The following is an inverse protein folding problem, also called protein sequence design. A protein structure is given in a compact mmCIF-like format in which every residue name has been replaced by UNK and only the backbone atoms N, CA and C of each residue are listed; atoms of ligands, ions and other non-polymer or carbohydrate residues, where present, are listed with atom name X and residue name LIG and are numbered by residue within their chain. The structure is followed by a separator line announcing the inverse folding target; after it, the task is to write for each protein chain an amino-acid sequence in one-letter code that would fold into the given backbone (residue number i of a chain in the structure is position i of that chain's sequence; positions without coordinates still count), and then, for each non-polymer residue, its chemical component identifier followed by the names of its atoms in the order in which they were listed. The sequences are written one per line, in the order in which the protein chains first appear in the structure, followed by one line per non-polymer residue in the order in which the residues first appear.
data_IF_674079863288
#
_entry.id   IF_674079863288
#
_cell.length_a   1.000
_cell.length_b   1.000
_cell.length_c   1.000
_cell.angle_alpha   90.00
_cell.angle_beta   90.00
_cell.angle_gamma   90.00
#
_symmetry.space_group_name_H-M   'P 1'
#
loop_
_entity.id
_entity.type
_entity.pdbx_description
1 polymer ?
#
# COMPACT_ATOMS: atom_id res chain seq x y z
N UNK A 1 -65.50 27.82 5.83
CA UNK A 1 -64.85 29.05 6.71
C UNK A 1 -63.59 28.78 6.85
N UNK A 2 -63.23 29.77 6.71
CA UNK A 2 -62.35 31.13 6.34
C UNK A 2 -60.79 31.27 6.75
N UNK A 3 -59.97 31.74 5.75
CA UNK A 3 -59.37 32.84 5.67
C UNK A 3 -57.69 32.33 5.63
N UNK A 4 -57.34 32.66 4.94
CA UNK A 4 -55.54 33.23 4.33
C UNK A 4 -55.45 34.53 5.33
N UNK A 5 -54.01 34.34 5.15
CA UNK A 5 -53.08 36.21 4.93
C UNK A 5 -51.69 35.59 4.73
N UNK A 6 -51.22 36.29 3.89
CA UNK A 6 -49.91 36.12 3.21
C UNK A 6 -48.93 37.38 3.78
N UNK A 7 -47.86 37.40 4.25
CA UNK A 7 -47.09 38.27 4.87
C UNK A 7 -45.42 37.91 4.25
N UNK A 8 -45.12 38.63 2.85
CA UNK A 8 -44.30 38.77 2.35
C UNK A 8 -43.42 40.04 3.30
N UNK A 9 -41.84 40.04 4.17
CA UNK A 9 -41.35 41.51 3.92
C UNK A 9 -40.12 40.99 3.41
N UNK A 10 -40.34 42.39 2.11
CA UNK A 10 -38.75 42.87 1.26
C UNK A 10 -37.99 43.34 2.48
N UNK A 11 -36.85 43.43 2.26
CA UNK A 11 -36.10 44.86 3.39
C UNK A 11 -34.78 44.87 2.20
N UNK A 12 -35.26 46.10 1.39
CA UNK A 12 -33.68 46.77 0.73
C UNK A 12 -33.35 47.38 1.65
N UNK A 13 -31.53 47.34 1.59
CA UNK A 13 -30.73 48.40 2.36
C UNK A 13 -29.13 48.45 1.37
N UNK A 14 -29.22 49.60 1.02
CA UNK A 14 -28.43 50.43 0.88
C UNK A 14 -27.12 50.55 0.98
N UNK A 15 -26.36 50.56 -0.24
CA UNK A 15 -25.24 51.11 -0.51
C UNK A 15 -24.68 52.59 0.00
N UNK A 16 -23.15 52.45 0.90
CA UNK A 16 -22.30 53.95 0.99
C UNK A 16 -20.92 53.15 0.21
N UNK A 17 -20.64 54.05 -0.27
CA UNK A 17 -19.69 53.78 -1.08
C UNK A 17 -18.62 54.93 0.07
N UNK A 18 -17.27 54.89 0.02
CA UNK A 18 -16.01 55.77 0.64
C UNK A 18 -15.08 55.33 -0.51
N UNK A 19 -14.79 56.89 -1.35
CA UNK A 19 -13.44 56.48 -1.50
C UNK A 19 -12.34 57.13 -1.27
N UNK A 20 -11.43 57.17 -1.26
CA UNK A 20 -10.42 57.98 -0.57
C UNK A 20 -9.10 57.15 -1.28
N UNK A 21 -8.55 58.48 -1.99
CA UNK A 21 -7.44 57.89 -3.27
C UNK A 21 -5.97 57.89 -2.45
N UNK A 22 -4.90 57.29 -3.05
CA UNK A 22 -3.84 58.19 -3.18
C UNK A 22 -2.47 57.43 -2.32
N UNK A 23 -1.47 56.68 -2.75
CA UNK A 23 0.54 57.09 -2.29
C UNK A 23 0.95 56.14 -3.39
N UNK A 24 1.23 56.50 -4.45
CA UNK A 24 2.30 55.36 -4.95
C UNK A 24 3.62 56.01 -4.31
N UNK A 25 4.07 54.41 -3.54
CA UNK A 25 5.68 54.74 -3.62
C UNK A 25 6.43 53.72 -3.97
N UNK A 26 7.29 53.26 -4.50
CA UNK A 26 7.99 52.32 -5.38
C UNK A 26 8.87 52.56 -4.46
N UNK A 27 9.87 51.15 -4.16
CA UNK A 27 10.88 50.55 -3.61
C UNK A 27 11.71 50.39 -4.47
N UNK A 28 13.20 51.04 -3.92
CA UNK A 28 14.41 51.08 -5.50
C UNK A 28 14.70 49.27 -5.06
N UNK A 29 15.04 48.89 -6.06
CA UNK A 29 15.89 47.55 -6.35
C UNK A 29 17.37 47.23 -5.43
N UNK A 30 17.35 47.07 -4.43
CA UNK A 30 18.88 46.56 -4.16
C UNK A 30 19.38 45.21 -4.33
N UNK A 31 20.32 45.25 -5.20
CA UNK A 31 21.05 44.54 -6.11
C UNK A 31 22.12 43.47 -4.87
N UNK A 32 22.21 42.46 -3.94
CA UNK A 32 22.86 42.03 -3.50
C UNK A 32 24.10 41.20 -4.59
N UNK A 33 24.79 41.83 -4.55
CA UNK A 33 26.07 40.62 -5.33
C UNK A 33 26.17 39.58 -3.75
N UNK A 34 26.17 38.45 -4.24
CA UNK A 34 26.78 37.16 -3.45
C UNK A 34 27.98 37.37 -4.20
N UNK A 35 29.18 37.29 -3.44
CA UNK A 35 30.66 36.78 -4.05
C UNK A 35 30.51 35.13 -3.33
N UNK A 36 30.49 34.62 -4.97
CA UNK A 36 31.12 33.07 -4.72
C UNK A 36 32.72 32.73 -4.41
N UNK A 37 32.72 32.97 -3.21
CA UNK A 37 34.33 31.88 -2.99
C UNK A 37 34.60 30.45 -3.72
N UNK A 38 35.01 30.66 -4.67
CA UNK A 38 35.99 29.39 -5.36
C UNK A 38 37.15 28.98 -4.45
N UNK A 39 36.68 27.72 -4.55
CA UNK A 39 37.93 26.53 -3.60
C UNK A 39 37.85 25.57 -4.65
N UNK A 40 38.76 25.65 -5.43
CA UNK A 40 39.77 24.44 -6.19
C UNK A 40 40.32 23.47 -6.08
N UNK A 41 39.65 22.90 -5.66
CA UNK A 41 40.34 21.26 -5.43
C UNK A 41 40.58 20.72 -6.73
N UNK A 42 42.13 20.84 -7.33
CA UNK A 42 42.62 19.89 -8.19
C UNK A 42 42.52 18.21 -7.85
N UNK A 43 41.84 17.78 -8.99
CA UNK A 43 42.19 15.82 -8.51
C UNK A 43 42.72 15.63 -9.59
N UNK A 44 44.10 15.07 -9.39
CA UNK A 44 44.75 14.65 -10.41
C UNK A 44 44.24 13.26 -10.87
N UNK A 45 43.90 12.86 -12.12
CA UNK A 45 44.05 11.49 -12.93
C UNK A 45 44.86 10.74 -12.70
N UNK A 46 44.58 9.50 -12.29
CA UNK A 46 45.42 8.56 -12.83
C UNK A 46 44.27 7.24 -13.35
N UNK A 47 44.98 7.27 -14.90
CA UNK A 47 44.58 6.52 -15.55
C UNK A 47 44.97 5.15 -15.63
N UNK A 48 44.20 4.04 -15.55
CA UNK A 48 44.16 2.67 -16.20
C UNK A 48 43.06 1.45 -15.70
N UNK A 49 42.43 1.45 -17.02
CA UNK A 49 42.09 -0.01 -17.20
C UNK A 49 40.80 -0.16 -18.18
N UNK A 50 40.67 -0.53 -19.00
CA UNK A 50 40.09 -1.12 -20.03
C UNK A 50 38.94 -2.01 -19.60
N UNK A 51 37.85 -1.87 -19.49
CA UNK A 51 36.96 -3.14 -19.50
C UNK A 51 35.31 -2.90 -20.10
N UNK A 52 35.70 -3.90 -20.46
CA UNK A 52 34.23 -3.80 -22.23
C UNK A 52 32.58 -3.73 -21.65
N UNK A 53 32.21 -2.70 -22.49
CA UNK A 53 31.04 -2.53 -22.39
C UNK A 53 30.08 -3.31 -22.67
N UNK A 54 29.23 -4.23 -21.75
CA UNK A 54 28.06 -4.79 -21.93
C UNK A 54 26.93 -3.47 -21.53
N UNK A 55 25.69 -3.76 -23.06
CA UNK A 55 24.76 -2.81 -22.92
C UNK A 55 24.07 -3.11 -22.23
N UNK A 56 23.13 -2.56 -20.92
CA UNK A 56 22.43 -2.46 -20.27
C UNK A 56 21.28 -1.33 -20.50
N UNK A 57 19.96 -1.74 -20.96
CA UNK A 57 19.27 -0.31 -21.42
C UNK A 57 18.49 -0.34 -19.60
N UNK A 58 18.86 0.96 -19.60
CA UNK A 58 18.36 1.33 -18.35
C UNK A 58 17.00 2.36 -18.71
N UNK A 59 16.28 2.62 -18.43
CA UNK A 59 14.95 3.68 -18.52
C UNK A 59 15.39 4.71 -17.76
N UNK A 60 15.91 5.72 -17.88
CA UNK A 60 15.93 6.80 -17.71
C UNK A 60 14.13 7.41 -16.16
N UNK A 61 13.89 7.49 -15.29
CA UNK A 61 12.75 7.76 -14.72
C UNK A 61 13.18 9.11 -14.68
N UNK A 62 12.85 10.51 -15.20
CA UNK A 62 12.99 12.06 -14.46
C UNK A 62 12.34 12.33 -13.77
N UNK A 63 13.09 12.05 -12.10
CA UNK A 63 12.51 12.26 -11.01
C UNK A 63 12.65 13.86 -10.90
N UNK A 64 11.46 14.72 -10.56
CA UNK A 64 11.86 15.70 -9.35
C UNK A 64 11.77 15.27 -8.47
N UNK A 65 12.65 15.13 -7.59
CA UNK A 65 12.68 15.48 -5.94
C UNK A 65 12.68 16.60 -5.42
N UNK A 66 11.67 16.70 -4.80
CA UNK A 66 11.52 17.43 -3.93
C UNK A 66 11.76 16.80 -2.27
N UNK A 67 12.91 16.23 -1.49
CA UNK A 67 12.94 15.55 -0.55
C UNK A 67 14.60 15.46 -0.04
N UNK A 68 14.85 15.84 1.17
CA UNK A 68 16.35 15.57 2.32
C UNK A 68 16.87 14.27 1.17
N UNK A 69 17.96 14.80 0.11
CA UNK A 69 18.90 13.73 -0.48
C UNK A 69 20.20 13.92 0.61
N UNK A 70 20.58 12.97 1.39
CA UNK A 70 21.82 13.29 1.54
C UNK A 70 22.85 13.13 0.72
N UNK A 71 24.23 14.47 0.62
CA UNK A 71 24.71 14.15 -0.40
C UNK A 71 25.86 13.36 -0.89
N UNK A 72 26.03 12.51 -1.10
CA UNK A 72 27.01 11.91 -1.90
C UNK A 72 26.32 11.28 -3.64
N UNK A 73 26.33 11.70 -4.37
CA UNK A 73 25.86 11.27 -5.87
C UNK A 73 27.26 11.20 -6.88
N UNK A 74 27.38 10.40 -7.21
CA UNK A 74 28.75 10.27 -8.28
C UNK A 74 27.62 10.71 -9.76
N UNK A 75 28.48 12.02 -10.19
CA UNK A 75 28.33 12.50 -11.48
C UNK A 75 28.89 11.92 -12.59
N UNK A 76 27.90 11.55 -13.87
CA UNK A 76 28.55 10.92 -15.21
C UNK A 76 27.99 11.75 -16.02
N UNK A 77 28.80 12.40 -16.92
CA UNK A 77 28.62 12.94 -18.21
C UNK A 77 28.07 12.21 -19.16
N UNK A 78 27.33 12.49 -19.87
CA UNK A 78 26.46 11.62 -20.53
C UNK A 78 25.68 12.99 -22.18
N UNK A 79 25.91 11.85 -22.89
CA UNK A 79 25.71 12.99 -24.38
C UNK A 79 24.33 12.54 -24.66
N UNK A 80 23.04 13.90 -24.73
CA UNK A 80 21.49 13.74 -25.13
C UNK A 80 21.33 14.64 -26.15
N UNK A 81 21.34 13.67 -27.53
CA UNK A 81 20.72 14.96 -28.23
C UNK A 81 22.19 15.62 -28.77
N UNK A 82 23.59 15.06 -28.74
CA UNK A 82 24.64 16.01 -28.89
C UNK A 82 25.08 16.66 -28.06
N UNK A 83 24.39 17.33 -26.77
CA UNK A 83 24.72 18.09 -25.85
C UNK A 83 25.25 17.59 -24.66
N UNK A 84 26.00 17.76 -23.93
CA UNK A 84 26.93 17.24 -22.78
C UNK A 84 26.03 17.45 -21.15
N UNK A 85 25.26 16.27 -20.91
CA UNK A 85 24.31 17.01 -19.89
C UNK A 85 24.88 15.95 -18.79
N UNK A 86 25.02 16.88 -17.35
CA UNK A 86 25.59 16.15 -16.05
C UNK A 86 24.46 15.06 -15.73
N UNK A 87 24.45 14.13 -15.80
CA UNK A 87 23.26 13.19 -14.71
C UNK A 87 24.03 13.21 -13.46
N UNK A 88 23.73 13.28 -12.18
CA UNK A 88 23.60 12.93 -11.16
C UNK A 88 22.94 11.69 -11.01
N UNK A 89 23.78 10.71 -10.74
CA UNK A 89 22.88 9.48 -9.84
C UNK A 89 22.96 9.32 -8.73
N UNK A 90 21.99 9.64 -8.39
CA UNK A 90 21.55 9.32 -6.63
C UNK A 90 21.87 7.92 -6.29
N UNK A 91 22.46 6.98 -6.16
CA UNK A 91 22.24 5.46 -5.46
C UNK A 91 21.60 5.97 -4.15
N UNK A 92 20.49 4.97 -3.91
CA UNK A 92 20.36 4.83 -2.65
C UNK A 92 21.23 3.95 -1.85
N UNK A 93 21.44 4.46 -0.37
CA UNK A 93 22.45 4.01 0.19
C UNK A 93 21.64 2.67 1.20
N UNK A 94 21.28 1.86 1.11
CA UNK A 94 21.04 0.93 2.29
C UNK A 94 22.06 0.91 3.59
N UNK A 95 21.68 0.35 4.45
CA UNK A 95 22.50 0.74 6.09
C UNK A 95 22.24 -0.60 6.22
N UNK A 96 20.51 -1.09 6.25
CA UNK A 96 19.78 -2.97 6.69
C UNK A 96 20.41 -3.54 5.77
N UNK A 97 20.50 -4.90 6.68
CA UNK A 97 20.48 -5.83 5.93
C UNK A 97 18.95 -6.67 4.98
N UNK A 98 19.12 -7.10 3.98
CA UNK A 98 17.96 -7.66 3.41
C UNK A 98 18.04 -9.05 4.28
N UNK A 99 18.49 -9.77 4.55
CA UNK A 99 18.59 -11.10 5.11
C UNK A 99 19.38 -10.93 6.74
N UNK A 100 18.42 -12.09 7.33
CA UNK A 100 18.92 -12.33 8.61
C UNK A 100 18.85 -14.07 8.69
N UNK A 101 19.15 -14.74 9.76
CA UNK A 101 18.83 -15.74 10.26
C UNK A 101 17.63 -16.57 10.85
N UNK A 102 17.36 -17.35 9.62
CA UNK A 102 15.78 -17.94 9.52
C UNK A 102 15.04 -18.30 11.41
N UNK A 103 16.05 -18.56 11.87
CA UNK A 103 15.66 -18.62 13.13
C UNK A 103 15.42 -17.87 14.10
N UNK A 104 15.72 -17.04 13.88
CA UNK A 104 15.61 -15.53 14.49
C UNK A 104 14.25 -14.95 13.96
N UNK A 105 14.05 -15.13 13.20
CA UNK A 105 13.35 -14.80 12.30
C UNK A 105 11.81 -15.76 13.23
N UNK A 106 11.32 -17.17 13.51
CA UNK A 106 10.55 -17.69 14.07
C UNK A 106 10.82 -17.77 15.68
N UNK A 107 12.04 -17.05 16.25
CA UNK A 107 11.99 -17.42 17.46
C UNK A 107 11.03 -16.25 18.25
N UNK A 108 10.46 -17.04 19.39
CA UNK A 108 8.84 -16.84 20.44
C UNK A 108 7.99 -16.38 19.55
N UNK A 109 7.39 -16.92 18.76
CA UNK A 109 6.47 -16.93 17.52
C UNK A 109 5.26 -18.04 18.60
N UNK A 110 4.05 -17.64 18.36
CA UNK A 110 3.51 -18.87 19.23
C UNK A 110 2.20 -18.86 18.62
N UNK A 111 2.71 -20.47 18.09
CA UNK A 111 1.90 -21.00 16.72
C UNK A 111 1.00 -22.13 17.05
N UNK A 112 0.88 -22.39 18.70
CA UNK A 112 0.16 -23.63 18.73
C UNK A 112 -1.35 -23.84 18.23
N UNK A 113 -2.32 -22.50 17.74
CA UNK A 113 -3.15 -22.31 17.14
C UNK A 113 -3.09 -22.10 15.40
N UNK A 114 -1.83 -22.18 14.82
CA UNK A 114 -2.03 -21.98 13.38
C UNK A 114 -2.37 -23.09 12.68
N UNK A 115 -2.27 -23.00 11.44
CA UNK A 115 -2.59 -24.18 10.56
C UNK A 115 -1.12 -24.79 10.09
N UNK A 116 -0.67 -25.81 10.65
CA UNK A 116 0.71 -26.16 10.35
C UNK A 116 1.11 -26.61 9.19
N UNK A 117 0.03 -26.35 7.75
CA UNK A 117 0.48 -26.65 6.35
C UNK A 117 0.90 -24.98 6.02
N UNK A 118 0.09 -24.15 6.31
CA UNK A 118 0.06 -22.82 5.93
C UNK A 118 1.01 -22.23 6.66
N UNK A 119 1.58 -22.47 8.16
CA UNK A 119 2.72 -22.23 9.07
C UNK A 119 4.27 -22.85 7.57
N UNK A 120 4.27 -23.85 8.00
CA UNK A 120 5.81 -24.55 7.04
C UNK A 120 5.69 -23.84 5.85
N UNK A 121 4.66 -23.45 5.02
CA UNK A 121 4.67 -22.73 3.41
C UNK A 121 5.40 -21.85 3.90
N UNK A 122 4.83 -20.96 4.63
CA UNK A 122 5.34 -19.51 5.02
C UNK A 122 6.52 -19.30 5.27
N UNK A 123 6.91 -19.79 6.43
CA UNK A 123 8.67 -20.22 6.81
C UNK A 123 9.46 -20.83 5.39
N UNK A 124 9.03 -21.69 4.67
CA UNK A 124 9.94 -22.18 3.42
C UNK A 124 9.98 -21.12 2.58
N UNK A 125 8.61 -20.01 2.61
CA UNK A 125 8.77 -18.87 1.63
C UNK A 125 9.64 -17.71 1.61
N UNK A 126 9.46 -17.26 2.77
CA UNK A 126 9.96 -16.19 3.42
C UNK A 126 12.25 -16.62 3.41
N UNK A 127 12.16 -17.62 3.73
CA UNK A 127 13.44 -18.39 3.53
C UNK A 127 14.12 -17.73 4.72
N UNK A 128 14.99 -16.68 4.35
CA UNK A 128 16.09 -15.69 5.43
C UNK A 128 15.88 -14.44 4.92
N UNK A 129 15.01 -14.10 4.04
CA UNK A 129 14.36 -12.83 4.40
C UNK A 129 13.77 -12.13 5.41
N UNK A 130 14.58 -11.04 5.55
CA UNK A 130 14.40 -10.27 6.70
C UNK A 130 12.86 -9.41 6.23
N UNK A 131 12.00 -10.29 7.25
CA UNK A 131 10.19 -9.74 6.62
C UNK A 131 9.34 -10.85 7.51
N UNK A 132 8.18 -10.58 7.47
CA UNK A 132 7.33 -11.20 7.78
C UNK A 132 6.17 -11.97 6.71
N UNK A 133 5.41 -13.07 6.84
CA UNK A 133 4.52 -13.69 6.27
C UNK A 133 3.09 -13.60 7.42
N UNK A 134 2.13 -12.95 6.90
CA UNK A 134 0.98 -13.09 7.21
C UNK A 134 -0.27 -13.81 6.81
N UNK A 135 -1.00 -14.90 6.79
CA UNK A 135 -2.09 -15.74 6.16
C UNK A 135 -3.35 -15.30 6.77
N UNK A 136 -4.67 -15.75 6.15
CA UNK A 136 -5.48 -15.15 6.89
C UNK A 136 -6.89 -15.86 6.11
N UNK A 137 -8.02 -16.21 6.89
CA UNK A 137 -8.77 -16.81 6.30
C UNK A 137 -9.79 -15.75 6.20
N UNK A 138 -10.01 -15.09 4.63
CA UNK A 138 -11.05 -13.68 4.93
C UNK A 138 -12.97 -14.10 5.17
N UNK A 139 -13.24 -15.22 5.15
CA UNK A 139 -14.31 -15.77 5.46
C UNK A 139 -14.69 -15.33 6.89
N UNK A 140 -13.70 -15.46 7.95
CA UNK A 140 -13.91 -15.43 9.32
C UNK A 140 -12.97 -14.57 10.04
N UNK A 141 -12.05 -13.83 9.79
CA UNK A 141 -10.91 -12.65 9.72
C UNK A 141 -9.88 -13.69 10.85
N UNK A 142 -9.82 -15.07 10.90
CA UNK A 142 -8.88 -15.88 11.33
C UNK A 142 -7.38 -15.82 11.00
N UNK A 143 -6.39 -15.75 11.55
CA UNK A 143 -4.89 -15.77 11.29
C UNK A 143 -4.84 -16.83 11.28
N UNK A 144 -4.13 -17.77 9.71
CA UNK A 144 -3.64 -18.90 9.56
C UNK A 144 -2.44 -19.99 10.06
N UNK A 145 -1.57 -18.59 9.78
CA UNK A 145 -0.34 -18.41 9.75
C UNK A 145 0.44 -17.13 10.43
N UNK A 146 1.13 -16.57 11.36
CA UNK A 146 1.94 -15.25 11.03
C UNK A 146 3.50 -15.51 11.62
N UNK A 147 4.48 -15.20 10.23
CA UNK A 147 5.62 -15.56 10.76
C UNK A 147 6.31 -14.72 11.38
N UNK A 148 7.28 -14.34 11.98
CA UNK A 148 8.25 -13.42 12.30
C UNK A 148 6.98 -12.26 13.32
N UNK A 149 6.43 -13.02 14.04
CA UNK A 149 5.48 -11.97 14.99
C UNK A 149 5.98 -10.63 15.11
N UNK A 150 6.86 -10.82 15.76
CA UNK A 150 7.56 -9.56 16.39
C UNK A 150 7.54 -8.18 15.15
N UNK A 151 7.93 -8.87 14.20
CA UNK A 151 7.42 -7.63 12.59
C UNK A 151 6.05 -7.58 12.63
N UNK A 152 5.24 -8.68 12.66
CA UNK A 152 4.18 -8.19 11.51
C UNK A 152 3.26 -7.79 12.95
N UNK A 153 3.28 -7.57 14.20
CA UNK A 153 2.49 -7.12 15.38
C UNK A 153 3.54 -5.25 15.42
N UNK A 154 4.76 -5.15 14.80
CA UNK A 154 5.04 -3.60 14.90
C UNK A 154 3.74 -2.91 14.42
N UNK A 155 4.47 -1.09 14.99
CA UNK A 155 3.41 -0.45 15.04
C UNK A 155 3.97 0.00 12.81
N UNK A 156 4.31 -0.48 12.59
CA UNK A 156 4.56 -1.02 11.19
C UNK A 156 5.18 -0.23 10.22
N UNK A 157 5.18 0.08 8.46
CA UNK A 157 5.59 0.82 8.56
C UNK A 157 5.46 1.79 6.90
N UNK A 158 5.65 3.39 6.46
CA UNK A 158 5.42 3.34 4.96
C UNK A 158 4.56 2.05 4.25
N UNK A 159 3.29 2.21 4.61
CA UNK A 159 2.52 1.51 3.09
C UNK A 159 3.35 1.59 1.82
N UNK A 160 3.48 2.46 1.22
CA UNK A 160 4.28 3.07 -0.15
C UNK A 160 3.04 2.58 -1.15
N UNK A 161 3.37 2.35 -2.01
CA UNK A 161 2.46 2.06 -3.11
C UNK A 161 0.84 0.76 -2.78
N UNK A 162 0.86 -0.01 -1.53
CA UNK A 162 -0.39 -0.61 -1.52
C UNK A 162 -1.58 0.25 -0.63
N UNK A 163 -1.61 1.70 -0.46
CA UNK A 163 -2.45 2.33 -0.27
C UNK A 163 -3.26 2.84 -1.14
N UNK A 164 -2.67 2.75 -2.17
CA UNK A 164 -3.41 2.89 -3.37
C UNK A 164 -4.73 2.01 -3.47
N UNK A 165 -4.69 0.70 -2.77
CA UNK A 165 -6.10 0.00 -2.91
C UNK A 165 -7.26 0.74 -2.19
N UNK A 166 -6.91 1.33 -1.10
CA UNK A 166 -8.06 2.10 -0.04
C UNK A 166 -8.75 3.16 -1.15
N UNK A 167 -7.38 4.22 -1.68
CA UNK A 167 -7.36 5.35 -2.47
C UNK A 167 -8.66 5.15 -4.01
N UNK A 168 -8.33 3.76 -4.60
CA UNK A 168 -9.16 3.48 -5.58
C UNK A 168 -10.21 3.26 -5.01
N UNK A 169 -10.92 2.12 -3.91
CA UNK A 169 -11.92 2.27 -3.26
C UNK A 169 -12.59 3.31 -2.84
N UNK A 170 -12.03 4.03 -2.01
CA UNK A 170 -12.50 5.76 -2.16
C UNK A 170 -13.23 6.39 -3.04
N UNK A 171 -12.13 6.48 -4.22
CA UNK A 171 -12.37 7.16 -5.99
C UNK A 171 -13.77 6.54 -6.13
N UNK A 172 -14.05 5.54 -6.43
CA UNK A 172 -15.05 4.48 -6.94
C UNK A 172 -16.01 4.83 -6.04
N UNK A 173 -15.97 4.75 -4.54
CA UNK A 173 -17.32 5.28 -3.90
C UNK A 173 -17.66 6.89 -4.07
N UNK A 174 -16.88 7.29 -4.30
CA UNK A 174 -17.36 9.10 -4.71
C UNK A 174 -17.59 9.21 -6.29
N UNK A 175 -18.05 7.73 -6.83
CA UNK A 175 -18.09 7.99 -8.41
C UNK A 175 -17.38 8.78 -9.08
N UNK A 176 -16.16 9.24 -8.83
CA UNK A 176 -15.32 10.14 -9.20
C UNK A 176 -13.99 9.34 -10.94
N UNK A 177 -14.28 8.09 -10.71
CA UNK A 177 -14.02 7.00 -11.29
C UNK A 177 -14.29 5.50 -11.52
N UNK A 178 -14.49 4.94 -12.71
CA UNK A 178 -14.78 3.32 -12.88
C UNK A 178 -13.65 2.94 -13.57
N UNK A 179 -13.75 1.74 -13.58
CA UNK A 179 -12.31 0.52 -13.72
C UNK A 179 -11.72 0.88 -15.05
N UNK A 180 -12.71 1.29 -16.18
CA UNK A 180 -12.64 1.38 -17.37
C UNK A 180 -12.27 2.77 -17.88
N UNK A 181 -12.89 4.12 -17.40
CA UNK A 181 -12.87 5.21 -17.66
C UNK A 181 -11.66 6.07 -17.59
N UNK A 182 -10.91 6.47 -18.89
CA UNK A 182 -9.71 7.14 -18.61
C UNK A 182 -9.66 8.62 -17.78
N UNK A 183 -8.74 8.81 -17.13
CA UNK A 183 -8.31 9.91 -16.10
C UNK A 183 -6.83 10.59 -17.19
N UNK A 184 -7.35 11.88 -17.64
CA UNK A 184 -6.02 12.38 -17.98
C UNK A 184 -5.10 13.45 -16.46
N UNK A 185 -3.90 12.71 -17.05
CA UNK A 185 -2.79 13.18 -16.32
C UNK A 185 -1.94 13.79 -16.55
N UNK A 186 -2.58 14.56 -17.98
CA UNK A 186 -1.41 15.68 -18.40
C UNK A 186 -1.13 15.73 -20.21
N UNK A 187 -1.53 16.79 -20.70
CA UNK A 187 -1.50 16.57 -22.11
C UNK A 187 -2.15 15.14 -22.72
N UNK A 188 -1.40 14.61 -23.83
CA UNK A 188 -2.21 13.29 -24.20
C UNK A 188 -2.31 11.78 -23.57
N UNK A 189 -1.55 12.09 -22.09
CA UNK A 189 -1.53 10.84 -21.46
C UNK A 189 -2.62 10.84 -20.72
N UNK A 190 -3.52 9.60 -20.96
CA UNK A 190 -5.01 9.29 -20.02
C UNK A 190 -4.65 7.39 -19.54
N UNK A 191 -4.88 7.25 -18.78
CA UNK A 191 -5.01 6.19 -17.66
C UNK A 191 -6.44 5.55 -17.48
N UNK A 192 -6.78 4.42 -17.30
CA UNK A 192 -8.03 4.01 -16.83
C UNK A 192 -7.62 3.28 -14.71
N UNK A 193 -8.55 2.95 -14.63
CA UNK A 193 -8.11 2.53 -12.69
C UNK A 193 -7.08 1.16 -13.13
N UNK A 194 -7.74 0.24 -13.92
CA UNK A 194 -6.99 -1.04 -14.14
C UNK A 194 -5.77 -0.84 -14.19
N UNK A 195 -5.13 -0.32 -15.39
CA UNK A 195 -3.70 -0.36 -16.15
C UNK A 195 -2.80 0.98 -14.20
N UNK A 196 -4.09 1.96 -13.95
CA UNK A 196 -2.94 2.95 -13.16
C UNK A 196 -3.06 1.87 -11.53
N UNK A 197 -3.70 0.90 -11.37
CA UNK A 197 -3.70 0.07 -10.50
C UNK A 197 -2.33 -1.32 -10.73
N UNK A 198 -2.63 -1.58 -11.55
CA UNK A 198 -1.84 -3.07 -12.09
C UNK A 198 -0.36 -2.47 -12.46
N UNK A 199 0.10 -1.47 -13.06
CA UNK A 199 1.49 -0.51 -13.11
C UNK A 199 1.25 0.35 -11.97
N UNK A 200 0.71 0.79 -10.83
CA UNK A 200 1.11 1.19 -9.79
C UNK A 200 1.22 2.72 -10.09
N UNK A 201 0.84 2.82 -10.86
CA UNK A 201 0.91 4.40 -11.27
C UNK A 201 0.65 5.60 -10.84
N UNK A 202 2.00 6.45 -9.81
CA UNK A 202 1.74 7.66 -8.73
C UNK A 202 0.96 7.96 -9.44
N UNK A 203 1.33 8.86 -10.58
CA UNK A 203 0.71 10.29 -11.13
C UNK A 203 -0.91 10.23 -10.98
N UNK A 204 -1.39 9.00 -11.33
CA UNK A 204 -2.79 8.78 -11.25
C UNK A 204 -3.62 8.95 -9.67
N UNK A 205 -2.58 8.48 -8.93
CA UNK A 205 -3.18 8.15 -7.24
C UNK A 205 -3.31 9.61 -7.05
N UNK A 206 -2.21 10.63 -7.12
CA UNK A 206 -1.85 11.78 -7.48
C UNK A 206 -3.36 12.86 -7.41
N UNK A 207 -3.64 12.48 -8.72
CA UNK A 207 -4.88 13.24 -9.36
C UNK A 207 -5.99 13.07 -8.52
N UNK A 208 -6.27 11.41 -8.25
CA UNK A 208 -7.52 11.12 -7.06
C UNK A 208 -7.62 11.58 -5.95
N UNK A 209 -6.79 11.93 -5.23
CA UNK A 209 -6.02 12.35 -3.69
C UNK A 209 -6.40 13.68 -3.86
N UNK A 210 -6.07 14.40 -4.44
CA UNK A 210 -6.16 16.07 -4.84
C UNK A 210 -8.02 16.22 -5.19
N UNK A 211 -8.64 15.12 -6.37
CA UNK A 211 -9.70 15.68 -6.80
C UNK A 211 -10.22 15.30 -5.18
N UNK A 212 -10.10 14.27 -4.02
CA UNK A 212 -10.81 14.11 -2.94
C UNK A 212 -10.76 14.94 -2.28
N UNK A 213 -9.44 15.48 -1.96
CA UNK A 213 -9.00 16.27 -1.04
C UNK A 213 -8.86 15.45 0.58
N UNK A 214 -8.14 15.68 1.65
CA UNK A 214 -7.69 14.76 2.80
C UNK A 214 -8.61 14.10 3.56
N UNK A 215 -9.62 15.10 3.96
CA UNK A 215 -10.71 14.82 4.59
C UNK A 215 -11.73 13.46 4.10
N UNK A 216 -11.59 13.34 3.02
CA UNK A 216 -12.62 12.34 2.46
C UNK A 216 -11.56 11.27 2.39
N UNK A 217 -10.34 11.51 1.85
CA UNK A 217 -9.21 10.31 1.76
C UNK A 217 -9.11 9.81 3.33
N UNK A 218 -9.25 10.48 4.13
CA UNK A 218 -9.03 10.45 5.67
C UNK A 218 -10.15 9.04 6.27
N UNK A 219 -11.65 9.95 5.80
CA UNK A 219 -12.55 9.76 5.93
C UNK A 219 -13.20 7.58 5.82
N UNK A 220 -12.54 7.80 4.45
CA UNK A 220 -12.54 6.46 4.17
C UNK A 220 -11.54 5.53 4.53
N UNK A 221 -10.09 6.07 4.59
CA UNK A 221 -9.20 5.44 5.52
C UNK A 221 -9.53 4.73 6.54
N UNK A 222 -10.19 5.57 7.89
CA UNK A 222 -10.83 5.01 8.57
C UNK A 222 -11.61 4.30 8.85
N UNK A 223 -12.68 4.14 7.73
CA UNK A 223 -13.98 3.51 7.75
C UNK A 223 -13.09 1.81 7.22
N UNK A 224 -12.30 1.92 6.31
CA UNK A 224 -11.05 0.73 5.92
C UNK A 224 -10.80 0.17 6.96
N UNK A 225 -10.99 1.00 8.44
CA UNK A 225 -9.47 0.79 9.48
C UNK A 225 -7.93 1.04 9.47
N UNK A 226 -8.01 1.76 8.64
CA UNK A 226 -6.82 2.61 8.36
C UNK A 226 -6.70 3.20 9.64
N UNK A 227 -5.50 3.53 10.49
CA UNK A 227 -5.14 4.09 11.93
C UNK A 227 -5.85 3.33 13.38
N UNK A 228 -6.84 2.06 13.31
CA UNK A 228 -7.19 1.18 14.21
C UNK A 228 -6.24 -0.16 14.11
N UNK A 229 -6.23 -0.74 15.60
CA UNK A 229 -6.04 -2.00 15.81
C UNK A 229 -6.93 -2.75 14.86
N UNK A 230 -6.30 -3.73 14.49
CA UNK A 230 -6.90 -4.55 13.35
C UNK A 230 -7.66 -6.15 14.00
N UNK A 231 -6.34 -6.70 15.01
CA UNK A 231 -6.48 -7.41 15.66
C UNK A 231 -7.89 -7.21 16.77
N UNK A 232 -8.59 -8.71 16.97
CA UNK A 232 -9.48 -8.78 18.56
C UNK A 232 -8.08 -9.32 19.88
N UNK A 233 -7.81 -8.41 20.15
CA UNK A 233 -7.11 -9.02 21.57
C UNK A 233 -5.93 -9.71 21.17
N UNK A 234 -5.00 -9.22 19.93
CA UNK A 234 -3.90 -10.12 19.96
C UNK A 234 -2.73 -9.55 20.65
N UNK A 235 -2.40 -10.30 21.77
CA UNK A 235 -1.04 -9.34 22.90
C UNK A 235 0.27 -9.10 21.37
N UNK A 236 0.67 -7.62 22.21
CA UNK A 236 1.74 -7.35 21.24
C UNK A 236 1.39 -6.24 20.16
N UNK A 237 0.15 -6.24 19.36
CA UNK A 237 -0.37 -5.79 18.63
C UNK A 237 0.47 -4.36 18.92
N UNK A 238 0.68 -3.69 17.74
CA UNK A 238 0.79 -2.08 17.66
C UNK A 238 -0.31 -1.40 16.82
N UNK A 239 -0.66 0.13 16.68
CA UNK A 239 -1.46 0.46 16.17
C UNK A 239 0.17 1.27 14.84
N UNK A 240 -0.81 1.45 13.99
CA UNK A 240 -0.21 2.46 12.54
C UNK A 240 -1.00 3.24 12.46
N UNK A 241 -0.61 4.46 12.19
CA UNK A 241 -1.10 5.94 12.08
C UNK A 241 -1.80 6.20 10.90
N UNK A 242 -2.51 6.72 10.58
CA UNK A 242 -3.59 7.58 9.34
C UNK A 242 -3.37 8.90 10.66
N UNK A 243 -2.27 9.95 9.85
CA UNK A 243 -2.02 11.34 10.33
C UNK A 243 -3.85 12.08 10.28
N UNK A 244 -3.58 12.68 11.19
CA UNK A 244 -4.67 13.97 11.37
C UNK A 244 -4.63 14.92 10.59
N UNK A 245 -3.42 15.08 10.00
CA UNK A 245 -3.53 16.98 9.48
C UNK A 245 -2.77 16.36 7.94
N UNK A 246 -3.06 16.92 6.77
CA UNK A 246 -2.20 16.75 5.78
C UNK A 246 -0.59 16.94 5.80
N UNK A 247 -0.07 16.01 4.45
CA UNK A 247 1.36 16.41 4.08
C UNK A 247 1.50 17.68 3.86
N UNK A 248 2.07 18.83 4.32
CA UNK A 248 2.57 20.04 3.59
C UNK A 248 2.35 20.28 2.32
N UNK A 249 1.79 20.75 1.02
CA UNK A 249 2.20 21.30 -0.11
C UNK A 249 3.37 21.20 -1.02
N UNK A 250 4.17 21.87 -0.18
CA UNK A 250 5.46 21.72 -0.40
C UNK A 250 6.20 20.10 -0.29
N UNK A 251 5.96 19.48 0.03
CA UNK A 251 5.85 17.65 0.26
C UNK A 251 5.17 16.99 -0.81
N UNK A 252 4.28 17.94 -1.12
CA UNK A 252 3.46 16.52 -2.25
C UNK A 252 2.14 16.69 -1.86
N UNK A 253 1.42 17.04 -0.47
CA UNK A 253 0.14 17.02 -0.04
C UNK A 253 -0.67 15.48 -0.03
N UNK A 254 -2.12 16.08 0.28
CA UNK A 254 -2.45 14.80 -0.29
C UNK A 254 -2.35 13.91 -0.68
N UNK A 255 -2.07 14.58 -2.46
CA UNK A 255 -1.54 13.05 -3.91
C UNK A 255 -0.32 12.84 -3.22
N UNK A 256 0.92 13.02 -2.93
CA UNK A 256 1.92 12.24 -2.00
C UNK A 256 1.46 11.00 -1.11
N UNK A 257 0.61 11.27 -0.14
CA UNK A 257 -0.14 10.59 0.88
C UNK A 257 -0.83 9.32 0.21
N UNK A 258 -1.76 9.80 -0.84
CA UNK A 258 -2.63 8.92 -2.11
C UNK A 258 -1.40 7.92 -2.39
N UNK A 259 -0.58 8.21 -3.08
CA UNK A 259 0.61 7.69 -3.74
C UNK A 259 1.33 6.52 -3.70
N UNK A 260 1.92 7.18 -2.37
CA UNK A 260 3.33 6.84 -1.56
C UNK A 260 2.92 6.44 -0.09
N UNK A 261 1.88 6.99 0.67
CA UNK A 261 1.81 6.53 1.79
C UNK A 261 2.79 7.21 2.69
N UNK A 262 2.83 8.85 2.02
CA UNK A 262 4.21 9.54 2.39
C UNK A 262 3.11 9.77 3.71
N UNK A 263 3.75 9.75 4.77
CA UNK A 263 3.33 9.80 6.59
C UNK A 263 2.29 9.37 6.89
N UNK A 264 2.26 8.23 6.66
CA UNK A 264 1.13 7.11 6.70
C UNK A 264 2.12 5.82 7.52
N UNK A 265 1.88 4.96 8.44
CA UNK A 265 2.24 3.77 8.98
C UNK A 265 1.08 3.26 8.55
N UNK A 266 1.66 1.79 8.56
CA UNK A 266 0.20 0.49 8.07
C UNK A 266 1.00 -0.76 8.67
N UNK A 267 0.69 -1.28 9.58
CA UNK A 267 0.87 -2.57 10.45
C UNK A 267 0.77 -4.04 8.99
N UNK A 268 0.76 -4.93 8.85
CA UNK A 268 0.46 -5.84 8.09
C UNK A 268 -0.74 -6.63 8.37
N UNK A 269 -0.84 -6.43 9.96
CA UNK A 269 -2.72 -6.70 9.99
C UNK A 269 -3.83 -5.61 9.54
N UNK A 270 -3.46 -4.05 9.40
CA UNK A 270 -4.24 -3.41 9.14
C UNK A 270 -4.78 -3.81 7.53
N UNK A 271 -3.40 -3.60 6.62
CA UNK A 271 -3.39 -4.37 5.57
C UNK A 271 -3.97 -5.35 5.21
N UNK A 272 -3.77 -6.67 5.88
CA UNK A 272 -4.42 -7.63 5.96
C UNK A 272 -6.13 -7.78 5.88
N UNK A 273 -6.40 -7.51 7.08
CA UNK A 273 -8.09 -6.75 7.84
C UNK A 273 -8.98 -6.08 6.53
N UNK A 274 -7.94 -5.22 5.54
CA UNK A 274 -8.82 -4.62 4.62
C UNK A 274 -8.56 -5.59 3.40
N UNK A 275 -7.55 -6.31 2.83
CA UNK A 275 -7.91 -7.33 1.60
C UNK A 275 -8.43 -8.29 1.41
N UNK A 276 -8.76 -8.63 2.65
CA UNK A 276 -10.42 -9.79 3.47
C UNK A 276 -10.90 -8.93 3.22
N UNK A 277 -11.37 -8.11 3.82
CA UNK A 277 -12.76 -7.32 3.86
C UNK A 277 -13.20 -7.12 1.92
N UNK A 278 -12.64 -7.22 1.16
CA UNK A 278 -12.37 -7.24 -0.43
C UNK A 278 -12.77 -8.39 -0.88
N UNK A 279 -11.81 -9.53 0.00
CA UNK A 279 -11.67 -10.70 -0.41
C UNK A 279 -13.47 -11.35 -0.12
N UNK A 280 -13.99 -10.97 1.06
CA UNK A 280 -15.13 -11.54 1.18
C UNK A 280 -16.31 -10.88 1.24
N UNK A 281 -16.32 -9.60 0.32
CA UNK A 281 -17.64 -8.90 -0.59
C UNK A 281 -17.70 -7.81 0.74
N UNK A 282 -17.36 -7.01 1.73
CA UNK A 282 -17.23 -5.62 2.46
C UNK A 282 -17.30 -6.38 3.95
N UNK A 283 -16.86 -7.66 4.25
CA UNK A 283 -16.92 -7.58 5.89
C UNK A 283 -15.27 -7.49 6.66
N UNK A 284 -15.56 -6.02 7.25
CA UNK A 284 -14.34 -5.85 7.98
C UNK A 284 -14.02 -6.73 9.14
N UNK A 285 -13.26 -7.83 9.57
CA UNK A 285 -13.69 -8.49 10.72
C UNK A 285 -12.20 -8.02 11.33
N UNK A 286 -12.70 -8.15 12.96
CA UNK A 286 -11.31 -8.08 13.80
C UNK A 286 -10.54 -9.50 13.29
N UNK A 287 -9.01 -9.30 12.68
CA UNK A 287 -8.22 -10.57 12.86
C UNK A 287 -8.15 -10.79 14.19
N UNK A 288 -8.21 -12.30 14.38
CA UNK A 288 -7.98 -13.35 15.52
C UNK A 288 -7.14 -14.26 15.52
N UNK A 289 -5.68 -14.09 16.05
CA UNK A 289 -4.55 -15.03 16.28
C UNK A 289 -4.77 -16.46 17.31
N UNK A 290 -5.81 -17.38 17.41
CA UNK A 290 -5.92 -19.01 18.41
C UNK A 290 -4.52 -19.06 18.20
N UNK A 291 -4.12 -18.81 19.64
CA UNK A 291 -2.73 -19.70 20.33
C UNK A 291 -2.72 -20.46 20.97
N UNK A 292 -4.20 -21.37 20.93
CA UNK A 292 -4.51 -23.28 21.26
C UNK A 292 -5.44 -23.68 20.20
N UNK A 293 -5.22 -25.16 20.46
CA UNK A 293 -6.20 -25.76 19.73
C UNK A 293 -7.37 -25.65 19.95
N UNK A 294 -7.97 -25.05 21.51
CA UNK A 294 -9.35 -25.08 21.96
C UNK A 294 -9.48 -23.99 21.57
N UNK A 295 -8.96 -22.68 21.17
CA UNK A 295 -9.17 -21.65 20.68
C UNK A 295 -9.72 -21.88 19.43
N UNK A 296 -9.10 -22.63 18.96
CA UNK A 296 -9.23 -22.81 17.39
C UNK A 296 -10.99 -23.81 17.40
N UNK A 297 -11.17 -24.86 18.03
CA UNK A 297 -12.20 -25.31 17.95
C UNK A 297 -13.06 -24.65 18.47
N UNK A 298 -13.23 -23.68 19.16
CA UNK A 298 -14.35 -22.67 19.94
C UNK A 298 -14.18 -21.40 19.05
N UNK A 299 -13.50 -21.39 17.96
CA UNK A 299 -13.37 -19.57 16.98
C UNK A 299 -14.65 -19.45 17.12
N UNK A 300 -14.95 -17.93 17.21
CA UNK A 300 -15.57 -17.07 16.72
C UNK A 300 -15.30 -16.05 15.94
N UNK A 301 -15.82 -16.24 14.80
CA UNK A 301 -15.80 -14.61 14.13
C UNK A 301 -16.04 -13.57 15.01
N UNK A 302 -15.57 -12.11 14.84
CA UNK A 302 -15.33 -10.97 15.48
C UNK A 302 -15.72 -9.82 14.09
N UNK A 303 -16.95 -9.58 13.63
CA UNK A 303 -17.29 -7.90 12.74
C UNK A 303 -16.72 -7.07 13.12
N UNK A 304 -15.79 -6.37 12.81
CA UNK A 304 -15.69 -4.90 13.29
C UNK A 304 -16.61 -4.14 12.90
N UNK A 305 -17.05 -4.10 11.34
CA UNK A 305 -18.18 -3.42 10.27
C UNK A 305 -18.60 -4.40 9.31
N UNK A 306 -19.39 -3.56 8.57
CA UNK A 306 -19.88 -3.80 7.16
C UNK A 306 -19.10 -2.65 6.34
N UNK A 307 -18.96 -2.79 5.76
CA UNK A 307 -18.01 -1.97 4.39
C UNK A 307 -19.05 -1.80 3.18
N UNK A 308 -19.76 -0.48 2.59
CA UNK A 308 -20.46 -0.10 2.24
C UNK A 308 -19.18 -0.26 0.40
N UNK A 309 -18.90 -1.66 0.32
CA UNK A 309 -18.14 -1.78 -1.33
C UNK A 309 -17.94 -2.35 -2.08
N UNK A 310 -19.23 -3.78 -1.90
CA UNK A 310 -20.00 -4.42 -2.29
C UNK A 310 -19.65 -4.28 -4.09
N UNK A 311 -20.44 -3.38 -4.33
CA UNK A 311 -20.44 -2.63 -5.85
C UNK A 311 -19.51 -2.42 -6.43
N UNK A 312 -18.49 -1.61 -5.50
CA UNK A 312 -17.41 -1.46 -6.09
C UNK A 312 -16.14 -2.17 -6.44
N UNK A 313 -16.16 -3.04 -5.35
CA UNK A 313 -14.93 -4.48 -5.45
C UNK A 313 -14.95 -5.11 -6.90
N UNK A 314 -16.08 -5.28 -7.66
CA UNK A 314 -16.11 -5.74 -9.22
C UNK A 314 -14.76 -4.93 -10.33
N UNK A 315 -14.87 -3.35 -9.52
CA UNK A 315 -14.31 -2.63 -10.77
C UNK A 315 -12.95 -2.00 -10.18
N UNK A 316 -12.40 -2.77 -9.10
CA UNK A 316 -11.13 -2.68 -8.36
C UNK A 316 -10.38 -3.99 -9.04
N UNK A 317 -11.00 -5.07 -9.39
CA UNK A 317 -10.09 -6.49 -9.15
C UNK A 317 -9.59 -6.57 -10.37
N UNK A 318 -10.10 -6.29 -11.77
CA UNK A 318 -8.87 -5.92 -12.61
C UNK A 318 -7.86 -5.71 -12.85
N UNK A 319 -7.83 -4.51 -11.95
CA UNK A 319 -6.27 -3.80 -11.68
C UNK A 319 -5.47 -4.69 -10.75
N UNK A 320 -6.14 -4.97 -9.53
CA UNK A 320 -5.56 -5.96 -8.76
C UNK A 320 -5.11 -7.48 -9.38
N UNK A 321 -5.35 -7.99 -10.15
CA UNK A 321 -5.45 -9.58 -10.86
C UNK A 321 -3.86 -9.08 -11.79
N UNK A 322 -4.20 -7.43 -12.90
CA UNK A 322 -3.53 -7.01 -13.89
C UNK A 322 -1.96 -6.67 -13.20
N UNK A 323 -1.92 -6.33 -12.15
CA UNK A 323 -0.54 -6.50 -10.94
C UNK A 323 0.00 -8.10 -11.55
N UNK A 324 -0.49 -9.02 -11.20
CA UNK A 324 0.07 -10.49 -11.13
C UNK A 324 0.29 -10.89 -12.76
N UNK A 325 -0.80 -10.18 -13.72
CA UNK A 325 -1.03 -11.02 -14.78
C UNK A 325 -0.96 -9.85 -15.96
N UNK A 326 -0.45 -8.83 -15.95
CA UNK A 326 -0.40 -7.99 -17.28
C UNK A 326 1.55 -8.08 -17.34
N UNK A 327 1.46 -8.14 -18.24
CA UNK A 327 3.04 -8.55 -18.99
C UNK A 327 4.11 -7.46 -18.25
N UNK A 328 3.38 -5.84 -18.12
CA UNK A 328 4.21 -5.07 -17.09
C UNK A 328 3.17 -4.82 -15.53
N UNK A 329 2.73 -6.06 -14.85
CA UNK A 329 2.22 -5.84 -13.61
C UNK A 329 3.22 -5.77 -12.91
N UNK A 330 3.39 -5.38 -11.52
CA UNK A 330 4.07 -5.03 -10.94
C UNK A 330 4.23 -6.12 -9.69
N UNK A 331 3.76 -7.09 -9.55
CA UNK A 331 3.42 -8.64 -8.81
C UNK A 331 3.88 -9.45 -10.30
N UNK A 332 3.82 -9.36 -11.60
CA UNK A 332 4.41 -10.26 -12.01
C UNK A 332 5.61 -11.64 -11.38
N UNK A 333 6.31 -11.26 -10.89
CA UNK A 333 7.16 -12.14 -10.34
C UNK A 333 6.35 -13.63 -9.34
N UNK A 334 5.17 -12.99 -9.16
CA UNK A 334 4.63 -14.30 -8.65
C UNK A 334 4.32 -15.75 -9.88
N UNK A 335 4.15 -15.24 -10.58
CA UNK A 335 3.73 -16.52 -11.97
C UNK A 335 5.19 -17.03 -12.51
N UNK A 336 6.26 -16.35 -11.59
CA UNK A 336 7.54 -17.64 -12.19
C UNK A 336 7.10 -18.80 -10.87
N UNK A 337 6.63 -18.63 -10.22
CA UNK A 337 6.29 -19.88 -8.79
C UNK A 337 5.10 -20.85 -9.05
N UNK A 338 4.18 -19.68 -9.17
CA UNK A 338 2.87 -20.32 -9.22
C UNK A 338 1.43 -19.64 -9.94
N UNK A 339 0.71 -20.46 -10.93
CA UNK A 339 -0.12 -20.26 -12.00
C UNK A 339 -1.35 -21.13 -11.63
N UNK A 340 -1.89 -21.71 -10.78
CA UNK A 340 -2.67 -22.58 -10.52
C UNK A 340 -4.37 -21.91 -10.40
N UNK A 341 -4.10 -20.51 -9.54
CA UNK A 341 -5.44 -20.30 -9.55
C UNK A 341 -5.77 -18.64 -9.62
N UNK A 342 -6.58 -17.93 -9.74
CA UNK A 342 -6.23 -16.35 -9.75
C UNK A 342 -5.60 -15.70 -8.37
N UNK A 343 -5.22 -14.71 -8.56
CA UNK A 343 -4.28 -13.94 -7.57
C UNK A 343 -4.51 -12.45 -7.67
N UNK A 344 -5.33 -11.85 -6.66
CA UNK A 344 -5.27 -10.45 -6.89
C UNK A 344 -4.32 -9.53 -5.77
N UNK A 345 -3.56 -8.57 -5.77
CA UNK A 345 -2.86 -7.89 -5.57
C UNK A 345 -1.79 -6.62 -5.79
N UNK A 346 -1.48 -6.12 -4.67
CA UNK A 346 -1.02 -5.15 -4.69
C UNK A 346 0.30 -4.73 -4.11
N UNK A 347 1.72 -4.66 -5.07
CA UNK A 347 2.97 -4.58 -4.33
C UNK A 347 3.13 -2.64 -4.23
N UNK A 348 3.78 -2.98 -3.11
CA UNK A 348 4.60 -1.27 -2.58
C UNK A 348 5.94 -1.35 -2.04
N UNK A 349 6.92 -0.45 -3.10
CA UNK A 349 8.17 -0.43 -2.52
C UNK A 349 8.72 1.22 -2.15
N UNK A 350 9.19 1.04 -1.27
CA UNK A 350 9.89 2.76 -0.52
C UNK A 350 10.88 2.58 0.16
N UNK A 351 11.85 3.91 0.75
CA UNK A 351 12.45 3.98 1.35
C UNK A 351 12.50 4.52 2.36
N UNK A 352 12.80 4.35 3.87
CA UNK A 352 13.08 5.57 4.22
C UNK A 352 14.36 5.19 5.44
N UNK A 353 15.08 6.71 5.95
CA UNK A 353 16.37 6.71 6.43
C UNK A 353 17.71 5.21 6.43
N UNK A 354 17.57 4.91 4.80
CA UNK A 354 18.81 4.08 4.42
C UNK A 354 17.81 2.10 4.84
N UNK A 355 16.82 2.19 4.90
CA UNK A 355 16.20 1.16 4.84
C UNK A 355 15.13 0.80 3.64
N UNK A 356 14.87 0.38 3.09
CA UNK A 356 13.98 -0.03 2.11
C UNK A 356 12.93 -1.44 2.15
N UNK A 357 11.73 -0.68 2.12
CA UNK A 357 10.34 -1.64 2.50
C UNK A 357 9.54 -2.19 1.00
N UNK A 358 9.58 -3.27 1.38
CA UNK A 358 8.69 -3.95 0.30
C UNK A 358 7.60 -4.86 0.83
N UNK A 359 6.46 -4.58 -0.07
CA UNK A 359 4.82 -5.37 0.64
C UNK A 359 4.20 -5.83 -0.69
N UNK A 360 3.60 -7.04 -0.63
CA UNK A 360 2.42 -7.22 -1.36
C UNK A 360 1.29 -7.85 -0.60
N UNK A 361 0.22 -7.53 -0.88
CA UNK A 361 -0.46 -7.51 -0.11
C UNK A 361 -1.71 -8.57 -0.96
N UNK A 362 -2.12 -9.29 -0.87
CA UNK A 362 -3.04 -9.82 -2.06
C UNK A 362 -4.13 -11.22 -1.69
N UNK A 363 -4.87 -11.66 -2.22
CA UNK A 363 -5.35 -12.94 -1.99
C UNK A 363 -5.37 -13.31 -3.28
N UNK A 364 -5.37 -15.28 -2.97
CA UNK A 364 -5.73 -16.48 -3.66
C UNK A 364 -6.94 -16.56 -4.18
N UNK A 365 -8.05 -16.59 -4.89
CA UNK A 365 -9.04 -17.43 -5.16
C UNK A 365 -8.57 -19.00 -5.57
N UNK A 366 -8.67 -19.77 -4.52
CA UNK A 366 -8.31 -20.95 -4.58
C UNK A 366 -9.64 -21.86 -4.48
N UNK A 367 -9.70 -23.03 -4.88
CA UNK A 367 -11.14 -24.23 -5.62
C UNK A 367 -12.23 -24.03 -4.22
N UNK A 368 -11.06 -24.16 -3.11
CA UNK A 368 -11.39 -24.51 -1.83
C UNK A 368 -11.57 -23.53 -0.89
N UNK A 369 -11.43 -21.78 -1.23
CA UNK A 369 -11.71 -20.98 -0.69
C UNK A 369 -10.48 -20.08 -0.79
N UNK A 370 -10.71 -18.66 -0.52
CA UNK A 370 -10.18 -17.87 -1.01
C UNK A 370 -8.69 -17.72 0.81
N UNK A 371 -7.60 -17.28 0.07
CA UNK A 371 -6.59 -17.07 1.07
C UNK A 371 -6.09 -15.65 1.02
N UNK A 372 -6.18 -15.02 1.84
CA UNK A 372 -5.49 -13.24 2.24
C UNK A 372 -3.80 -13.58 2.80
N UNK A 373 -2.83 -13.40 1.57
CA UNK A 373 -1.44 -13.21 2.09
C UNK A 373 -0.89 -11.55 2.25
N UNK A 374 -0.44 -11.05 3.21
CA UNK A 374 0.77 -10.21 3.01
C UNK A 374 2.13 -10.57 3.32
N UNK A 375 2.75 -10.21 2.58
CA UNK A 375 4.59 -10.49 3.17
C UNK A 375 5.00 -9.01 3.03
N UNK A 376 6.22 -8.69 3.88
CA UNK A 376 6.51 -7.68 4.45
C UNK A 376 7.85 -8.02 4.39
N UNK A 377 8.50 -7.06 4.12
CA UNK A 377 10.34 -7.58 3.51
C UNK A 377 10.97 -5.73 4.00
N UNK A 378 11.61 -5.58 5.05
CA UNK A 378 12.31 -4.45 5.15
C UNK A 378 13.62 -5.09 5.33
N UNK A 379 14.47 -3.82 5.12
CA UNK A 379 16.11 -3.94 5.03
C UNK A 379 16.65 -3.43 3.88
N UNK A 380 17.74 -4.06 3.36
CA UNK A 380 18.17 -3.73 2.29
C UNK A 380 17.69 -3.81 0.99
N UNK A 381 18.41 -3.75 -0.12
CA UNK A 381 18.19 -3.99 -1.61
C UNK A 381 17.32 -4.54 -2.15
N UNK A 382 17.53 -5.64 -1.48
CA UNK A 382 16.64 -6.95 -1.97
C UNK A 382 14.96 -6.95 -1.29
N UNK A 383 14.94 -5.93 -0.65
CA UNK A 383 13.49 -6.21 -0.04
C UNK A 383 12.56 -4.72 -0.57
N UNK A 384 11.69 -5.99 -1.58
CA UNK A 384 10.84 -4.43 -2.46
C UNK A 384 9.55 -5.38 -3.01
N UNK A 385 8.80 -4.82 -3.47
CA UNK A 385 7.54 -5.15 -3.54
C UNK A 385 7.46 -6.44 -4.37
N UNK A 386 7.66 -6.13 -5.71
CA UNK A 386 8.15 -7.47 -6.90
C UNK A 386 9.09 -8.71 -5.96
N UNK A 387 9.56 -8.46 -4.84
CA UNK A 387 10.69 -9.89 -4.27
C UNK A 387 8.87 -10.22 -3.03
N UNK A 388 8.37 -9.31 -2.81
CA UNK A 388 7.68 -9.67 -2.03
C UNK A 388 6.41 -10.54 -2.72
N UNK A 389 6.09 -10.24 -3.88
CA UNK A 389 5.07 -11.01 -4.65
C UNK A 389 5.65 -12.50 -5.26
N UNK A 390 7.01 -12.47 -5.42
CA UNK A 390 7.91 -13.58 -5.99
C UNK A 390 7.69 -14.77 -4.73
N UNK A 391 8.09 -14.24 -3.32
CA UNK A 391 7.83 -14.89 -2.42
C UNK A 391 6.08 -15.84 -2.08
N UNK A 392 5.54 -14.72 -2.41
CA UNK A 392 4.13 -14.92 -2.33
C UNK A 392 4.19 -16.30 -3.45
N UNK A 393 3.93 -16.29 -4.43
CA UNK A 393 4.38 -17.34 -5.39
C UNK A 393 4.67 -18.77 -4.88
N UNK A 394 6.24 -18.44 -4.17
CA UNK A 394 6.22 -19.84 -3.50
C UNK A 394 5.92 -20.43 -2.13
N UNK A 395 5.26 -19.10 -1.77
CA UNK A 395 3.84 -19.17 -0.72
C UNK A 395 3.14 -20.29 -1.21
N UNK A 396 2.34 -20.18 -1.94
CA UNK A 396 1.41 -20.72 -2.73
C UNK A 396 1.54 -21.98 -3.85
N UNK A 397 2.90 -21.90 -4.28
CA UNK A 397 3.56 -23.40 -4.44
C UNK A 397 3.45 -24.44 -3.51
N UNK A 398 4.11 -24.00 -2.12
CA UNK A 398 4.26 -24.42 -1.49
C UNK A 398 3.41 -25.33 -0.80
N UNK A 399 2.43 -24.93 -0.52
CA UNK A 399 0.81 -25.08 0.10
C UNK A 399 0.49 -25.99 -0.65
N UNK A 400 0.39 -25.94 -2.24
CA UNK A 400 -0.04 -26.57 -3.52
C UNK A 400 0.33 -28.30 -3.64
N UNK A 401 1.70 -28.16 -3.25
CA UNK A 401 2.71 -29.54 -3.26
C UNK A 401 2.41 -30.19 -1.92
N UNK A 402 1.69 -29.27 -0.62
CA UNK A 402 1.07 -29.94 0.47
C UNK A 402 -0.27 -30.54 -0.13
N UNK A 403 -0.81 -30.18 -1.29
CA UNK A 403 -2.29 -30.59 -1.12
C UNK A 403 -3.22 -30.13 -0.21
N UNK A 404 -2.58 -28.69 0.11
CA UNK A 404 -3.82 -27.93 1.18
C UNK A 404 -5.07 -27.78 -0.18
N UNK A 405 -4.94 -27.05 -1.09
CA UNK A 405 -6.13 -26.39 -1.74
C UNK A 405 -7.42 -27.62 -2.53
N UNK A 406 -6.64 -29.52 -2.31
CA UNK A 406 -7.18 -30.52 -2.17
C UNK A 406 -8.20 -30.70 -1.40
N UNK A 407 -8.27 -30.27 0.07
CA UNK A 407 -8.37 -30.68 1.37
C UNK A 407 -9.50 -29.96 1.22
N UNK A 408 -10.94 -30.42 1.41
CA UNK A 408 -12.57 -29.44 1.81
C UNK A 408 -12.22 -29.20 2.96
N UNK A 409 -12.44 -27.87 3.77
CA UNK A 409 -12.41 -27.36 4.75
C UNK A 409 -13.75 -28.01 5.83
N UNK A 410 -13.07 -28.54 6.60
CA UNK A 410 -14.26 -29.18 7.38
C UNK A 410 -15.24 -27.76 7.79
N UNK A 411 -16.57 -28.20 7.68
CA UNK A 411 -17.91 -27.80 7.46
C UNK A 411 -17.67 -27.64 9.03
N UNK A 412 -18.06 -25.61 9.30
CA UNK A 412 -17.86 -25.61 10.36
C UNK A 412 -19.32 -25.94 10.68
N UNK A 413 -20.00 -26.61 11.85
CA UNK A 413 -21.06 -27.11 11.53
C UNK A 413 -22.03 -25.89 12.36
N UNK A 414 -23.03 -26.07 11.09
CA UNK A 414 -23.99 -24.60 11.34
C UNK A 414 -25.00 -25.44 12.21
N UNK A 415 -24.93 -24.85 13.46
CA UNK A 415 -25.99 -25.44 14.82
C UNK A 415 -27.24 -24.80 14.40
N UNK A 416 -28.13 -25.42 13.44
CA UNK A 416 -29.30 -25.58 13.41
C UNK A 416 -29.97 -25.90 14.50
N UNK A 417 -30.08 -24.92 15.29
CA UNK A 417 -31.33 -24.93 16.25
C UNK A 417 -32.46 -25.47 16.09
N UNK A 418 -32.39 -26.78 16.02
CA UNK A 418 -33.89 -27.34 16.35
C UNK A 418 -34.39 -26.94 17.49
N UNK A 419 -35.68 -25.97 17.31
CA UNK A 419 -36.43 -25.64 17.99
C UNK A 419 -37.52 -26.38 18.30
N UNK A 420 -37.47 -27.35 19.04
CA UNK A 420 -38.75 -28.09 19.63
C UNK A 420 -39.72 -27.35 20.09
N UNK A 421 -40.83 -27.78 19.01
CA UNK A 421 -42.36 -26.92 19.81
C UNK A 421 -42.56 -27.88 20.94
N UNK A 422 -42.87 -27.71 21.62
CA UNK A 422 -43.52 -28.50 22.95
C UNK A 422 -45.13 -28.32 22.63
N UNK A 423 -45.80 -28.94 21.98
CA UNK A 423 -47.47 -28.97 22.37
C UNK A 423 -47.22 -29.36 23.75
N UNK A 424 -47.93 -28.74 24.66
CA UNK A 424 -49.33 -28.55 25.17
C UNK A 424 -49.67 -27.61 26.02
#
# INVERSE_FOLDING_TARGET
MGRRISGLVMVLIMLAGVLSAHATTTPARHRHKMVAASTSHRLVAHSSARARAGAAYGHAEVAHVAGRVSAHGHATMVYVRGKRARVRYYGERFTASSFTDQNLLTMNDVSAGEDPVVRAAAIEALGNMNGTVLAIDPSDGRILAMVNQKLALSAGAEPCSTIKVAVALSALKEGLVKADTPVNLGGHYSVDLTHALARSINLYFEVLGRSMGFERVKHYANEFGLGELAGYNIPGEHLGVYPDTVLPAASGGVGRMCSFGESISMTPLQLGALVSAIANGGTLYYLQHPTTQAEVTNFQPQVKRLLDIKDVIPQILPGMEGAVDFRDGTARSLRTNFESFPVFGKTGTCSDNGTRFGWFVSYGDAPTGRIVTVIFLEGGRDTFGPKAAELTGQFYRAMFDRNYFLQSKPETAALVGTGGAAQQ
#
